data_IF_749285279560
#
_entry.id   IF_749285279560
#
_cell.length_a   1.000
_cell.length_b   1.000
_cell.length_c   1.000
_cell.angle_alpha   90.00
_cell.angle_beta   90.00
_cell.angle_gamma   90.00
#
_symmetry.space_group_name_H-M   'P 1'
#
loop_
_entity.id
_entity.type
_entity.pdbx_description
1 polymer ?
#
# COMPACT_ATOMS: atom_id res chain seq x y z
N UNK A 1 -6.97 20.69 17.27
CA UNK A 1 -7.64 20.03 16.49
C UNK A 1 -7.02 20.44 15.09
N UNK A 2 -5.98 21.75 15.01
CA UNK A 2 -5.22 21.86 13.75
C UNK A 2 -4.16 21.14 13.62
N UNK A 3 -3.12 20.93 14.21
CA UNK A 3 -1.73 20.21 13.68
C UNK A 3 -1.95 19.08 13.77
N UNK A 4 -2.98 17.79 13.90
CA UNK A 4 -3.83 16.36 13.04
C UNK A 4 -3.78 16.60 12.02
N UNK A 5 -4.68 17.36 11.48
CA UNK A 5 -4.84 18.02 10.02
C UNK A 5 -3.66 18.36 9.20
N UNK A 6 -3.05 19.36 9.52
CA UNK A 6 -1.62 19.40 8.94
C UNK A 6 -1.02 18.28 8.38
N UNK A 7 -0.56 17.26 9.76
CA UNK A 7 -0.35 15.75 9.45
C UNK A 7 -0.60 15.19 8.55
N UNK A 8 -1.82 15.14 8.36
CA UNK A 8 -2.75 14.17 7.35
C UNK A 8 -2.72 14.58 6.18
N UNK A 9 -2.63 15.56 6.11
CA UNK A 9 -2.18 16.63 4.59
C UNK A 9 -1.20 16.03 4.20
N UNK A 10 -0.21 16.29 5.21
CA UNK A 10 1.20 16.04 4.55
C UNK A 10 0.97 14.49 4.43
N UNK A 11 1.16 13.62 5.03
CA UNK A 11 0.59 11.90 4.63
C UNK A 11 -0.02 11.29 3.85
N UNK A 12 -0.82 12.05 3.14
CA UNK A 12 -1.66 11.84 1.72
C UNK A 12 -0.51 11.98 0.46
N UNK A 13 0.34 12.92 0.34
CA UNK A 13 1.07 13.51 -0.73
C UNK A 13 2.25 12.08 -0.55
N UNK A 14 3.01 12.07 0.85
CA UNK A 14 3.89 10.79 0.68
C UNK A 14 3.35 9.58 0.43
N UNK A 15 2.08 9.19 0.83
CA UNK A 15 1.21 8.07 0.54
C UNK A 15 1.07 7.64 -1.13
N UNK A 16 0.77 8.52 -1.93
CA UNK A 16 0.47 8.92 -2.91
C UNK A 16 2.13 8.50 -3.48
N UNK A 17 2.68 8.99 -3.21
CA UNK A 17 4.08 9.14 -3.95
C UNK A 17 4.69 8.00 -3.75
N UNK A 18 4.42 7.43 -2.26
CA UNK A 18 5.71 6.10 -2.23
C UNK A 18 4.26 4.99 -3.16
N UNK A 19 3.18 5.35 -2.40
CA UNK A 19 2.54 3.74 -3.18
C UNK A 19 2.92 3.62 -4.60
N UNK A 20 2.60 4.50 -5.31
CA UNK A 20 3.35 4.46 -6.82
C UNK A 20 4.01 4.47 -7.25
N UNK A 21 5.33 4.84 -6.43
CA UNK A 21 6.76 4.00 -6.70
C UNK A 21 6.64 2.83 -6.77
N UNK A 22 6.57 2.47 -4.89
CA UNK A 22 6.64 0.82 -4.90
C UNK A 22 5.85 -0.07 -5.88
N UNK A 23 4.92 0.22 -6.23
CA UNK A 23 3.91 -0.67 -6.76
C UNK A 23 4.34 -0.65 -8.38
N UNK A 24 4.86 0.73 -9.34
CA UNK A 24 5.44 0.70 -10.77
C UNK A 24 6.52 0.26 -10.80
N UNK A 25 7.38 0.27 -9.42
CA UNK A 25 8.63 -0.32 -9.61
C UNK A 25 8.56 -2.00 -9.55
N UNK A 26 7.53 -2.22 -8.91
CA UNK A 26 7.28 -3.89 -8.32
C UNK A 26 6.70 -4.43 -9.71
N UNK A 27 5.78 -3.87 -10.42
CA UNK A 27 5.18 -4.02 -11.21
C UNK A 27 5.30 -4.69 -12.36
N UNK A 28 6.87 -3.99 -12.60
CA UNK A 28 7.84 -4.45 -13.94
C UNK A 28 8.25 -5.78 -13.99
N UNK A 29 7.84 -6.94 -13.12
CA UNK A 29 7.94 -8.47 -13.09
C UNK A 29 7.11 -8.78 -14.18
N UNK A 30 5.90 -8.48 -14.55
CA UNK A 30 4.87 -8.50 -15.58
C UNK A 30 5.84 -8.54 -16.60
N UNK A 31 6.71 -7.68 -16.85
CA UNK A 31 7.35 -7.81 -18.25
C UNK A 31 8.66 -8.25 -18.05
N UNK A 32 9.43 -8.95 -17.10
CA UNK A 32 10.60 -9.61 -17.05
C UNK A 32 10.71 -11.04 -17.92
N UNK A 33 11.48 -11.60 -18.69
CA UNK A 33 11.70 -13.09 -19.28
C UNK A 33 11.38 -14.02 -17.72
N UNK A 34 10.59 -14.67 -18.21
CA UNK A 34 10.55 -16.40 -17.40
C UNK A 34 11.43 -16.61 -16.47
N UNK A 35 13.11 -16.52 -17.01
CA UNK A 35 13.61 -16.94 -16.43
C UNK A 35 13.91 -16.18 -14.76
N UNK A 36 13.29 -14.63 -14.61
CA UNK A 36 13.82 -14.05 -13.89
C UNK A 36 12.40 -13.71 -13.20
N UNK A 37 11.04 -14.14 -13.90
CA UNK A 37 10.18 -13.34 -12.99
C UNK A 37 9.53 -15.18 -12.49
N UNK A 38 9.70 -15.79 -12.79
CA UNK A 38 9.22 -17.07 -11.83
C UNK A 38 9.78 -17.63 -10.61
N UNK A 39 11.06 -17.50 -10.28
CA UNK A 39 11.71 -17.19 -9.06
C UNK A 39 11.46 -16.67 -7.99
N UNK A 40 10.84 -15.27 -8.16
CA UNK A 40 9.76 -14.28 -7.14
C UNK A 40 8.76 -14.46 -6.90
N UNK A 41 7.72 -15.60 -7.11
CA UNK A 41 6.36 -16.28 -7.05
C UNK A 41 6.89 -16.75 -5.51
N UNK A 42 5.79 -16.23 -5.12
CA UNK A 42 5.70 -16.71 -3.93
C UNK A 42 4.17 -18.24 -3.69
N UNK A 43 3.34 -17.80 -4.30
CA UNK A 43 1.87 -18.23 -4.61
C UNK A 43 1.74 -18.28 -5.97
N UNK A 44 2.28 -17.30 -6.84
CA UNK A 44 1.72 -17.50 -8.04
C UNK A 44 2.04 -18.93 -8.46
N UNK A 45 1.49 -19.64 -9.42
CA UNK A 45 2.38 -21.08 -9.95
C UNK A 45 3.29 -20.69 -11.17
N UNK A 46 3.97 -21.92 -10.98
CA UNK A 46 5.06 -22.23 -11.77
C UNK A 46 5.14 -22.18 -13.49
N UNK A 47 3.98 -23.18 -13.88
CA UNK A 47 3.57 -22.91 -15.03
C UNK A 47 2.76 -22.03 -15.85
N UNK A 48 2.25 -21.13 -15.51
CA UNK A 48 1.92 -19.58 -15.85
C UNK A 48 2.85 -19.41 -17.29
N UNK A 49 1.91 -19.00 -18.11
CA UNK A 49 2.53 -18.90 -19.52
C UNK A 49 3.19 -16.94 -19.82
N UNK A 50 2.62 -16.28 -19.10
CA UNK A 50 3.19 -14.69 -18.90
C UNK A 50 3.94 -14.48 -17.16
N UNK A 51 4.51 -13.74 -17.26
CA UNK A 51 5.06 -13.35 -15.82
C UNK A 51 3.72 -11.91 -15.33
N UNK A 52 2.90 -11.49 -16.44
CA UNK A 52 1.84 -10.55 -16.41
C UNK A 52 0.61 -11.27 -15.56
N UNK A 53 1.10 -12.54 -15.71
CA UNK A 53 -0.28 -13.82 -14.91
C UNK A 53 0.00 -13.60 -13.31
N UNK A 54 1.06 -12.96 -12.58
CA UNK A 54 1.66 -12.96 -11.43
C UNK A 54 0.23 -12.18 -10.67
N UNK A 55 0.16 -12.91 -9.32
CA UNK A 55 -0.73 -12.13 -8.51
C UNK A 55 -0.54 -11.26 -7.76
N UNK A 56 -1.40 -10.00 -7.47
CA UNK A 56 -1.18 -9.38 -7.36
C UNK A 56 -0.90 -9.32 -5.66
N UNK A 57 -1.12 -10.16 -5.07
CA UNK A 57 -0.53 -10.43 -3.42
C UNK A 57 1.10 -10.97 -3.65
N UNK A 58 1.56 -11.52 -4.66
CA UNK A 58 2.90 -11.48 -4.55
C UNK A 58 3.54 -10.50 -5.17
N UNK A 59 3.01 -9.41 -6.16
CA UNK A 59 3.46 -8.16 -6.53
C UNK A 59 3.85 -7.30 -5.17
N UNK A 60 2.55 -7.47 -4.15
CA UNK A 60 2.81 -6.64 -2.91
C UNK A 60 3.66 -7.06 -1.85
N UNK A 61 3.90 -8.84 -2.11
CA UNK A 61 4.85 -9.15 -0.39
C UNK A 61 6.46 -8.95 -1.47
N UNK A 62 6.36 -9.34 -2.75
CA UNK A 62 7.63 -8.79 -3.76
C UNK A 62 8.38 -7.48 -3.20
N UNK A 63 7.01 -6.31 -3.41
CA UNK A 63 7.35 -4.86 -3.09
C UNK A 63 7.90 -4.82 -1.83
N UNK A 64 7.04 -5.44 -0.72
CA UNK A 64 7.30 -5.47 0.84
C UNK A 64 9.42 -6.17 1.51
N UNK A 65 9.83 -6.99 0.32
CA UNK A 65 10.79 -7.42 0.61
C UNK A 65 11.92 -7.06 -0.42
N UNK A 66 11.60 -6.37 -1.20
CA UNK A 66 12.58 -5.65 -2.23
C UNK A 66 12.68 -3.82 -2.04
N UNK A 67 11.49 -3.39 -1.21
CA UNK A 67 11.49 -1.77 -1.68
C UNK A 67 10.91 -1.56 -1.07
N UNK A 68 12.05 -0.72 0.25
CA UNK A 68 11.93 -0.02 1.38
C UNK A 68 11.21 0.88 1.48
N UNK A 69 11.10 1.63 0.69
CA UNK A 69 9.53 2.44 0.67
C UNK A 69 8.14 1.75 0.26
N UNK A 70 8.12 0.70 0.35
CA UNK A 70 6.91 -0.12 0.62
C UNK A 70 6.54 0.24 1.87
N UNK A 71 7.08 0.24 2.62
CA UNK A 71 7.29 0.13 4.59
C UNK A 71 6.26 1.82 4.83
N UNK A 72 7.04 2.86 3.62
CA UNK A 72 6.33 4.19 4.08
C UNK A 72 4.84 3.82 3.41
N UNK A 73 4.70 3.64 2.13
CA UNK A 73 3.55 4.26 2.04
C UNK A 73 2.63 3.05 2.88
N UNK A 74 2.68 1.96 3.45
CA UNK A 74 2.13 0.61 4.47
C UNK A 74 1.77 2.01 5.68
N UNK A 75 2.68 2.58 6.23
CA UNK A 75 2.65 3.26 7.62
C UNK A 75 1.56 4.79 7.04
N UNK A 76 2.09 5.46 6.08
CA UNK A 76 1.12 6.35 6.25
C UNK A 76 -0.62 5.95 5.57
N UNK A 77 -0.66 5.16 4.88
CA UNK A 77 -1.77 4.30 4.37
C UNK A 77 -2.73 4.32 5.87
N UNK A 78 -1.82 3.49 7.24
CA UNK A 78 -2.27 2.70 8.36
C UNK A 78 -2.55 4.00 9.23
N UNK A 79 -1.95 5.44 9.05
CA UNK A 79 -2.20 6.58 9.48
C UNK A 79 -3.11 7.20 9.07
N UNK A 80 -3.36 7.16 7.40
CA UNK A 80 -4.79 8.04 7.08
C UNK A 80 -5.78 7.45 7.72
N UNK A 81 -5.97 6.27 7.48
CA UNK A 81 -7.37 4.84 7.75
C UNK A 81 -7.99 5.36 8.85
N UNK A 82 -6.11 5.24 9.95
CA UNK A 82 -6.59 5.37 11.34
C UNK A 82 -7.43 6.53 11.74
N UNK A 83 -6.69 8.18 11.19
CA UNK A 83 -6.90 8.83 11.42
C UNK A 83 -8.71 9.32 11.38
N UNK A 84 -9.15 8.65 9.91
CA UNK A 84 -10.59 9.26 9.52
C UNK A 84 -11.01 8.12 10.54
N UNK A 85 -11.04 6.95 10.75
CA UNK A 85 -11.79 6.28 11.60
C UNK A 85 -11.90 7.06 13.24
N UNK A 86 -10.70 7.54 13.43
CA UNK A 86 -10.77 8.47 14.82
C UNK A 86 -11.59 9.57 14.92
N UNK A 87 -11.24 10.46 13.76
CA UNK A 87 -12.23 11.52 13.65
C UNK A 87 -14.12 10.81 13.57
N UNK A 88 -14.29 9.71 12.69
CA UNK A 88 -15.64 8.84 12.49
C UNK A 88 -16.13 8.78 14.13
N UNK A 89 -15.37 8.46 14.75
CA UNK A 89 -15.70 7.94 16.52
C UNK A 89 -15.75 9.11 17.06
N UNK A 90 -14.84 10.22 17.48
CA UNK A 90 -15.20 11.26 17.87
C UNK A 90 -16.42 11.87 18.24
N UNK A 91 -17.17 11.84 16.41
CA UNK A 91 -18.09 12.62 15.70
C UNK A 91 -19.16 12.18 16.70
N UNK A 92 -18.93 10.77 16.23
CA UNK A 92 -20.36 9.43 16.65
C UNK A 92 -20.60 9.91 18.27
N UNK A 93 -19.31 9.86 19.08
CA UNK A 93 -19.35 9.64 20.30
C UNK A 93 -19.83 11.48 21.17
N UNK A 94 -19.47 12.37 20.76
CA UNK A 94 -19.86 13.84 20.45
C UNK A 94 -21.16 13.74 20.01
N UNK A 95 -22.22 13.50 19.08
CA UNK A 95 -23.23 13.28 18.78
C UNK A 95 -24.40 12.32 20.20
N UNK A 96 -23.90 11.57 20.71
CA UNK A 96 -24.49 10.35 21.71
C UNK A 96 -24.73 11.21 22.69
N UNK A 97 -23.50 12.20 22.73
CA UNK A 97 -23.81 13.03 24.57
C UNK A 97 -24.63 14.28 24.28
N UNK A 98 -25.09 14.56 22.42
CA UNK A 98 -25.46 16.02 22.84
C UNK A 98 -27.64 15.78 22.80
N UNK A 99 -27.60 14.12 22.36
CA UNK A 99 -29.14 13.54 22.45
C UNK A 99 -28.93 12.87 23.61
#
# INVERSE_FOLDING_TARGET
MKKWWVMWFVCIPIFLVSYVYSIFITGKIAYLPQSECKPKFIFTPQDVQYCSDIYPIDVFLIALKTNPITYIWLLTGLYIIGFLVFVLVAKLRKRKFLN
#
